data_IF_577292716997
#
_entry.id   IF_577292716997
#
_cell.length_a   1.000
_cell.length_b   1.000
_cell.length_c   1.000
_cell.angle_alpha   90.00
_cell.angle_beta   90.00
_cell.angle_gamma   90.00
#
_symmetry.space_group_name_H-M   'P 1'
#
loop_
_entity.id
_entity.type
_entity.pdbx_description
1 polymer ?
#
# COMPACT_ATOMS: atom_id res chain seq x y z
N UNK A 1 22.68 -51.55 65.14
CA UNK A 1 23.00 -52.47 64.82
C UNK A 1 23.79 -52.46 63.20
N UNK A 2 25.24 -52.97 62.62
CA UNK A 2 25.50 -52.54 61.70
C UNK A 2 24.71 -52.52 60.46
N UNK A 3 23.97 -53.80 60.46
CA UNK A 3 23.11 -53.59 59.32
C UNK A 3 22.15 -51.83 59.11
N UNK A 4 21.48 -51.75 59.70
CA UNK A 4 20.67 -50.67 59.96
C UNK A 4 21.53 -49.20 59.39
N UNK A 5 22.78 -49.17 59.72
CA UNK A 5 23.57 -48.25 59.77
C UNK A 5 24.20 -48.32 58.20
N UNK A 6 24.27 -49.75 57.99
CA UNK A 6 24.70 -49.59 55.88
C UNK A 6 23.62 -49.41 55.15
N UNK A 7 22.05 -49.43 55.48
CA UNK A 7 21.18 -49.57 55.43
C UNK A 7 20.44 -47.88 55.32
N UNK A 8 21.35 -47.04 56.14
CA UNK A 8 21.13 -45.62 56.15
C UNK A 8 22.00 -45.07 55.14
N UNK A 9 23.49 -45.63 55.11
CA UNK A 9 24.45 -45.08 54.37
C UNK A 9 24.41 -44.76 52.72
N UNK A 10 23.24 -46.32 52.02
CA UNK A 10 22.76 -46.42 50.86
C UNK A 10 21.94 -45.64 50.74
N UNK A 11 20.84 -45.44 51.47
CA UNK A 11 19.61 -44.53 51.74
C UNK A 11 20.46 -42.94 51.23
N UNK A 12 21.24 -42.84 52.18
CA UNK A 12 22.12 -41.28 52.09
C UNK A 12 22.49 -41.49 50.34
N UNK A 13 23.45 -42.21 49.98
CA UNK A 13 23.89 -42.07 48.88
C UNK A 13 22.92 -41.76 47.45
N UNK A 14 22.23 -43.18 48.04
CA UNK A 14 20.93 -42.62 46.93
C UNK A 14 20.43 -41.62 46.47
N UNK A 15 19.89 -40.69 47.55
CA UNK A 15 19.70 -39.55 47.93
C UNK A 15 20.58 -38.19 47.60
N UNK A 16 21.51 -38.29 47.39
CA UNK A 16 22.34 -37.50 47.03
C UNK A 16 23.09 -38.20 45.66
N UNK A 17 22.63 -38.89 44.99
CA UNK A 17 22.87 -39.39 43.75
C UNK A 17 21.75 -38.97 43.00
N UNK A 18 20.66 -38.83 43.45
CA UNK A 18 19.11 -38.37 43.00
C UNK A 18 19.55 -36.35 43.21
N UNK A 19 20.02 -35.90 44.47
CA UNK A 19 20.05 -34.62 44.33
C UNK A 19 21.25 -33.96 43.23
N UNK A 20 22.46 -34.89 42.99
CA UNK A 20 23.30 -34.51 41.94
C UNK A 20 22.59 -34.54 40.51
N UNK A 21 21.94 -35.38 40.01
CA UNK A 21 21.06 -35.85 39.10
C UNK A 21 20.07 -34.66 38.50
N UNK A 22 19.82 -34.03 39.88
CA UNK A 22 18.68 -32.94 39.56
C UNK A 22 18.91 -31.95 39.83
N UNK A 23 20.28 -31.14 39.96
CA UNK A 23 21.10 -30.01 40.13
C UNK A 23 21.99 -30.18 38.02
N UNK A 24 22.10 -31.81 37.63
CA UNK A 24 22.55 -31.14 36.42
C UNK A 24 21.35 -30.98 35.30
N UNK A 25 20.32 -31.49 35.66
CA UNK A 25 19.27 -31.34 35.02
C UNK A 25 18.65 -29.79 35.16
N UNK A 26 18.36 -29.26 36.37
CA UNK A 26 18.54 -27.82 36.32
C UNK A 26 19.41 -27.15 35.57
N UNK A 27 20.87 -27.14 35.80
CA UNK A 27 21.34 -26.93 34.80
C UNK A 27 21.60 -26.66 33.22
N UNK A 28 20.82 -27.91 33.15
CA UNK A 28 20.83 -27.81 31.46
C UNK A 28 19.39 -27.26 30.79
N UNK A 29 18.62 -27.15 31.95
CA UNK A 29 17.48 -26.16 31.74
C UNK A 29 17.44 -25.18 31.75
N UNK A 30 18.39 -24.21 33.27
CA UNK A 30 18.88 -23.10 32.66
C UNK A 30 19.61 -22.66 31.27
N UNK A 31 20.58 -23.31 30.95
CA UNK A 31 20.86 -23.48 29.98
C UNK A 31 20.05 -23.08 28.68
N UNK A 32 19.44 -23.92 28.59
CA UNK A 32 18.06 -23.77 27.35
C UNK A 32 17.81 -22.32 27.67
N UNK A 33 16.50 -21.66 28.72
CA UNK A 33 16.30 -20.83 29.16
C UNK A 33 17.13 -19.30 28.57
N UNK A 34 18.39 -19.74 28.59
CA UNK A 34 19.50 -18.52 28.28
C UNK A 34 19.37 -18.49 27.15
N UNK A 35 19.89 -19.63 26.00
CA UNK A 35 19.70 -20.02 24.53
C UNK A 35 17.99 -19.17 23.84
N UNK A 36 16.87 -19.81 25.02
CA UNK A 36 15.99 -19.32 24.17
C UNK A 36 15.38 -17.42 24.25
N UNK A 37 16.21 -16.92 25.67
CA UNK A 37 16.39 -15.92 25.79
C UNK A 37 16.75 -15.01 24.34
N UNK A 38 17.95 -15.72 24.37
CA UNK A 38 19.00 -15.01 23.30
C UNK A 38 18.43 -15.07 21.45
N UNK A 39 17.89 -16.23 21.78
CA UNK A 39 16.36 -16.39 20.13
C UNK A 39 15.70 -15.07 20.38
N UNK A 40 14.70 -15.40 21.38
CA UNK A 40 13.89 -14.18 21.65
C UNK A 40 14.37 -12.91 21.50
N UNK A 41 15.23 -12.43 22.17
CA UNK A 41 16.39 -10.98 21.71
C UNK A 41 15.89 -10.83 20.25
N UNK A 42 17.25 -12.31 19.76
CA UNK A 42 16.98 -11.69 18.35
C UNK A 42 15.60 -11.63 17.31
N UNK A 43 15.02 -11.96 17.23
CA UNK A 43 13.63 -11.88 16.91
C UNK A 43 13.06 -10.12 17.61
N UNK A 44 13.15 -10.14 18.12
CA UNK A 44 12.58 -8.66 18.57
C UNK A 44 13.75 -7.86 17.75
N UNK A 45 14.72 -8.22 17.81
CA UNK A 45 15.81 -6.91 17.23
C UNK A 45 15.64 -6.93 15.45
N UNK A 46 14.65 -7.97 15.11
CA UNK A 46 14.17 -8.01 13.35
C UNK A 46 13.02 -7.47 13.35
N UNK A 47 12.22 -7.50 14.60
CA UNK A 47 11.07 -7.01 14.35
C UNK A 47 10.84 -5.78 14.46
N UNK A 48 11.92 -4.98 15.32
CA UNK A 48 12.52 -3.47 15.34
C UNK A 48 13.12 -2.88 13.68
N UNK A 49 13.67 -3.66 13.22
CA UNK A 49 14.62 -3.70 11.82
C UNK A 49 13.06 -3.26 10.81
N UNK A 50 11.96 -4.57 11.02
CA UNK A 50 10.54 -4.23 9.98
C UNK A 50 9.98 -3.27 10.54
N UNK A 51 9.88 -2.75 11.66
CA UNK A 51 9.17 -1.60 11.90
C UNK A 51 10.21 -0.38 11.69
N UNK A 52 10.86 -0.13 11.27
CA UNK A 52 12.04 0.79 10.63
C UNK A 52 11.36 1.06 9.38
N UNK A 53 11.62 -0.20 8.75
CA UNK A 53 10.66 -0.14 7.20
C UNK A 53 9.85 0.02 6.62
N UNK A 54 8.98 -0.11 7.76
CA UNK A 54 7.36 0.32 7.68
C UNK A 54 7.48 1.89 8.19
N UNK A 55 7.56 1.83 8.50
CA UNK A 55 8.04 3.71 9.09
C UNK A 55 8.50 4.27 7.61
N UNK A 56 9.79 3.61 7.47
CA UNK A 56 9.93 4.42 5.79
C UNK A 56 9.45 4.58 4.83
N UNK A 57 8.41 3.16 4.89
CA UNK A 57 7.49 2.67 3.37
C UNK A 57 6.34 3.99 3.87
N UNK A 58 5.88 4.40 4.94
CA UNK A 58 4.72 5.36 5.15
C UNK A 58 5.05 6.57 4.62
N UNK A 59 6.55 6.56 4.61
CA UNK A 59 6.49 8.54 4.61
C UNK A 59 6.74 8.23 2.93
N UNK A 60 7.11 7.13 2.40
CA UNK A 60 7.10 7.02 0.87
C UNK A 60 5.21 6.96 -0.03
N UNK A 61 4.62 6.50 1.22
CA UNK A 61 2.98 6.16 0.75
C UNK A 61 2.49 7.67 0.81
N UNK A 62 3.02 8.38 1.95
CA UNK A 62 2.02 9.82 1.79
C UNK A 62 2.96 10.95 0.91
N UNK A 63 3.90 10.61 0.96
CA UNK A 63 4.43 11.60 -0.38
C UNK A 63 4.11 11.07 -1.75
N UNK A 64 3.89 9.85 -1.80
CA UNK A 64 2.71 9.67 -3.13
C UNK A 64 1.13 9.77 -3.53
N UNK A 65 1.32 9.96 -2.19
CA UNK A 65 -0.35 10.33 -1.71
C UNK A 65 -0.66 11.93 -2.38
N UNK A 66 0.52 12.68 -1.51
CA UNK A 66 0.31 14.00 -2.08
C UNK A 66 0.28 14.26 -3.36
N UNK A 67 1.50 14.00 -3.99
CA UNK A 67 1.79 13.62 -5.54
C UNK A 67 0.22 13.11 -6.41
N UNK A 68 -0.55 12.25 -6.11
CA UNK A 68 -1.87 11.77 -6.46
C UNK A 68 -2.69 12.85 -6.30
N UNK A 69 -2.95 13.24 -5.52
CA UNK A 69 -3.66 14.73 -5.04
C UNK A 69 -3.59 15.76 -6.20
N UNK A 70 -2.45 15.70 -6.23
CA UNK A 70 -2.02 17.07 -6.89
C UNK A 70 -2.48 17.03 -8.10
N UNK A 71 -2.23 15.69 -8.80
CA UNK A 71 -2.38 14.95 -10.19
C UNK A 71 -3.90 15.03 -10.24
N UNK A 72 -4.87 14.45 -9.64
CA UNK A 72 -6.57 14.39 -9.28
C UNK A 72 -6.79 16.26 -9.39
N UNK A 73 -6.41 16.67 -8.64
CA UNK A 73 -6.57 18.25 -8.98
C UNK A 73 -6.06 18.67 -10.13
N UNK A 74 -5.40 18.40 -10.99
CA UNK A 74 -5.46 19.07 -12.29
C UNK A 74 -6.33 18.06 -13.29
N UNK A 75 -6.48 16.50 -12.94
CA UNK A 75 -7.39 16.06 -13.92
C UNK A 75 -8.76 17.07 -13.70
N UNK A 76 -9.35 17.44 -12.56
CA UNK A 76 -10.33 18.04 -12.46
C UNK A 76 -10.30 19.18 -13.37
N UNK A 77 -9.30 20.63 -13.65
CA UNK A 77 -9.01 21.18 -14.45
C UNK A 77 -9.61 21.03 -15.47
N UNK A 78 -8.13 19.72 -16.06
CA UNK A 78 -9.13 19.32 -17.49
C UNK A 78 -10.33 18.70 -17.92
N UNK A 79 -10.77 18.31 -17.01
CA UNK A 79 -12.16 17.71 -17.30
C UNK A 79 -13.09 19.05 -17.31
N UNK A 80 -12.77 20.28 -16.38
CA UNK A 80 -13.81 21.42 -16.61
C UNK A 80 -13.35 22.00 -17.78
N UNK A 81 -12.34 22.32 -18.53
CA UNK A 81 -11.37 22.90 -19.79
C UNK A 81 -12.01 21.86 -21.15
N UNK A 82 -12.41 20.71 -20.85
CA UNK A 82 -13.20 19.21 -21.93
C UNK A 82 -14.87 20.18 -21.95
N UNK A 83 -15.15 20.45 -21.04
CA UNK A 83 -16.26 21.03 -20.93
C UNK A 83 -16.85 21.88 -21.11
N UNK A 84 -16.21 23.31 -21.04
CA UNK A 84 -15.73 24.28 -21.54
C UNK A 84 -15.72 24.59 -23.09
N UNK A 85 -14.53 23.77 -23.69
CA UNK A 85 -14.32 22.93 -24.99
C UNK A 85 -15.46 22.55 -25.73
N UNK A 86 -16.44 21.61 -25.06
CA UNK A 86 -17.59 20.78 -25.76
C UNK A 86 -18.09 21.92 -25.95
N UNK A 87 -18.64 22.97 -25.26
CA UNK A 87 -20.27 23.62 -25.30
C UNK A 87 -19.45 24.99 -26.34
N UNK A 88 -18.39 25.40 -26.55
CA UNK A 88 -17.80 26.40 -27.64
C UNK A 88 -17.86 25.72 -28.81
N UNK A 89 -17.97 24.11 -28.97
CA UNK A 89 -17.76 23.68 -30.10
C UNK A 89 -19.19 23.21 -30.56
N UNK A 90 -20.47 23.04 -29.49
CA UNK A 90 -21.53 22.89 -29.70
C UNK A 90 -22.05 24.47 -30.46
N UNK A 91 -21.41 25.43 -29.94
CA UNK A 91 -21.52 26.78 -30.57
C UNK A 91 -21.78 27.61 -31.62
N UNK A 92 -20.08 26.88 -32.23
CA UNK A 92 -19.52 26.94 -33.04
C UNK A 92 -20.42 25.90 -34.56
N UNK A 93 -20.91 24.68 -33.95
CA UNK A 93 -21.45 23.95 -35.14
C UNK A 93 -22.78 24.66 -35.44
N UNK A 94 -23.56 25.60 -34.23
CA UNK A 94 -24.43 25.93 -34.52
C UNK A 94 -24.78 26.98 -35.47
N UNK A 95 -23.93 27.93 -35.05
CA UNK A 95 -23.10 28.90 -36.24
C UNK A 95 -22.87 28.20 -37.32
N UNK A 96 -22.01 27.69 -37.97
CA UNK A 96 -21.69 26.82 -39.51
C UNK A 96 -23.20 26.16 -39.71
N UNK A 97 -23.79 25.68 -39.07
CA UNK A 97 -25.49 25.45 -39.83
C UNK A 97 -26.08 26.63 -40.16
N UNK A 98 -25.87 27.91 -39.42
CA UNK A 98 -26.77 29.05 -40.18
C UNK A 98 -26.11 29.51 -40.92
N UNK A 99 -24.53 29.70 -41.34
CA UNK A 99 -23.99 30.14 -42.37
C UNK A 99 -24.23 28.89 -43.31
N UNK A 100 -24.04 28.07 -43.39
CA UNK A 100 -24.47 27.09 -44.60
C UNK A 100 -26.12 27.40 -44.94
N UNK A 101 -26.99 27.21 -44.23
CA UNK A 101 -28.45 28.31 -44.82
C UNK A 101 -28.19 29.25 -45.46
N UNK A 102 -27.52 30.24 -45.15
CA UNK A 102 -27.47 31.38 -45.95
C UNK A 102 -26.62 31.34 -47.21
N UNK A 103 -26.13 30.50 -47.15
CA UNK A 103 -24.86 30.46 -48.41
C UNK A 103 -26.54 29.33 -49.16
N UNK A 104 -27.02 28.94 -48.90
CA UNK A 104 -28.05 27.78 -49.69
C UNK A 104 -29.14 29.26 -50.34
N UNK A 105 -29.54 29.86 -49.19
CA UNK A 105 -30.22 30.76 -49.43
C UNK A 105 -29.88 31.79 -50.78
N UNK A 106 -28.69 32.06 -50.83
CA UNK A 106 -27.97 33.25 -51.77
C UNK A 106 -27.66 32.69 -52.87
N UNK A 107 -26.79 30.69 -53.09
CA UNK A 107 -26.72 30.36 -54.24
C UNK A 107 -28.51 29.94 -54.69
N UNK A 108 -29.53 29.90 -54.19
CA UNK A 108 -31.32 29.79 -54.45
C UNK A 108 -31.24 31.20 -55.20
N UNK A 109 -31.06 32.30 -54.74
CA UNK A 109 -30.69 33.55 -55.07
C UNK A 109 -30.33 34.32 -56.70
N UNK A 110 -28.49 33.92 -56.77
CA UNK A 110 -28.00 34.06 -57.41
C UNK A 110 -28.39 33.09 -58.93
N UNK A 111 -28.75 31.50 -58.92
CA UNK A 111 -30.23 30.55 -59.55
C UNK A 111 -30.89 31.48 -60.43
N UNK A 112 -32.12 32.44 -59.34
CA UNK A 112 -32.74 33.07 -60.09
C UNK A 112 -32.22 34.32 -60.79
N UNK A 113 -31.12 34.73 -60.17
CA UNK A 113 -30.72 35.87 -61.14
C UNK A 113 -30.21 35.48 -62.25
N UNK A 114 -29.45 34.05 -62.41
CA UNK A 114 -28.82 33.61 -63.71
C UNK A 114 -30.29 33.26 -64.59
N UNK A 115 -30.96 32.71 -64.27
CA UNK A 115 -32.18 32.28 -64.77
C UNK A 115 -32.80 33.25 -65.47
N UNK A 116 -33.04 34.48 -65.00
CA UNK A 116 -34.01 35.73 -65.78
C UNK A 116 -32.57 36.09 -66.45
N UNK A 117 -31.27 36.21 -67.13
CA UNK A 117 -30.75 36.07 -68.13
C UNK A 117 -30.17 35.56 -68.92
N UNK A 118 -31.06 34.20 -69.12
CA UNK A 118 -30.86 33.14 -69.83
C UNK A 118 -32.64 33.79 -70.94
N UNK A 119 -31.87 34.43 -72.37
CA UNK A 119 -33.05 34.18 -73.61
C UNK A 119 -33.52 32.78 -73.76
#
# INVERSE_FOLDING_TARGET
STAEIQSMINSLQEQSARAVSAMAQGRNQSLRVVTQADEANGALDQITGHITQISDMNIQVATATEEQSSVVGELNRNVEDINQLTMETADIAHHLTESSRNLQHLSGELDKLVGNFRL
#
